data_IF_368764938244
#
_entry.id   IF_368764938244
#
_cell.length_a   1.000
_cell.length_b   1.000
_cell.length_c   1.000
_cell.angle_alpha   90.00
_cell.angle_beta   90.00
_cell.angle_gamma   90.00
#
_symmetry.space_group_name_H-M   'P 1'
#
loop_
_entity.id
_entity.type
_entity.pdbx_description
1 polymer ?
#
# COMPACT_ATOMS: atom_id res chain seq x y z
N UNK A 1 16.36 -9.53 -0.22
CA UNK A 1 16.46 -8.69 -1.28
C UNK A 1 16.14 -7.71 -0.40
N UNK A 2 15.99 -6.81 -1.10
CA UNK A 2 15.72 -5.18 -1.23
C UNK A 2 14.62 -4.72 -0.87
N UNK A 3 13.83 -3.88 -0.60
CA UNK A 3 13.00 -3.50 0.18
C UNK A 3 11.77 -3.18 -0.97
N UNK A 4 12.16 -3.01 -2.49
CA UNK A 4 11.40 -2.66 -3.47
C UNK A 4 10.94 -4.02 -3.91
N UNK A 5 11.86 -5.80 -3.74
CA UNK A 5 11.80 -6.96 -3.91
C UNK A 5 10.58 -7.34 -3.14
N UNK A 6 11.05 -7.25 -1.87
CA UNK A 6 10.34 -7.61 -0.74
C UNK A 6 8.40 -6.62 -0.60
N UNK A 7 8.36 -5.43 -1.14
CA UNK A 7 6.85 -5.12 -1.01
C UNK A 7 6.25 -5.45 -2.49
N UNK A 8 6.99 -5.71 -3.18
CA UNK A 8 6.87 -6.57 -4.82
C UNK A 8 6.04 -7.79 -4.42
N UNK A 9 7.15 -8.10 -3.82
CA UNK A 9 6.67 -10.01 -3.47
C UNK A 9 5.35 -9.90 -2.19
N UNK A 10 5.06 -9.12 -1.27
CA UNK A 10 4.37 -8.77 -0.63
C UNK A 10 2.98 -8.33 -1.50
N UNK A 11 2.80 -7.65 -2.49
CA UNK A 11 2.12 -7.36 -3.54
C UNK A 11 1.47 -8.45 -3.73
N UNK A 12 1.70 -9.74 -4.31
CA UNK A 12 1.52 -10.98 -4.79
C UNK A 12 1.07 -11.15 -4.07
N UNK A 13 1.68 -11.79 -2.63
CA UNK A 13 0.61 -12.43 -1.72
C UNK A 13 -0.55 -11.74 -1.41
N UNK A 14 -0.92 -10.30 -0.98
CA UNK A 14 -2.43 -9.95 -0.85
C UNK A 14 -3.35 -9.94 -1.97
N UNK A 15 -2.68 -10.00 -3.29
CA UNK A 15 -3.66 -10.25 -4.10
C UNK A 15 -4.36 -11.24 -4.10
N UNK A 16 -4.94 -12.47 -3.70
CA UNK A 16 -5.96 -13.13 -3.29
C UNK A 16 -6.90 -12.27 -2.40
N UNK A 17 -6.56 -11.41 -1.54
CA UNK A 17 -7.65 -10.76 -0.78
C UNK A 17 -8.31 -10.13 -0.92
N UNK A 18 -7.81 -9.08 -2.22
CA UNK A 18 -8.82 -8.57 -3.20
C UNK A 18 -9.88 -9.06 -4.01
N UNK A 19 -8.67 -10.17 -4.12
CA UNK A 19 -9.55 -11.31 -5.40
C UNK A 19 -10.76 -12.23 -4.42
N UNK A 20 -10.88 -11.93 -2.98
CA UNK A 20 -12.20 -12.79 -2.37
C UNK A 20 -13.44 -11.62 -2.57
N UNK A 21 -12.99 -10.26 -3.02
CA UNK A 21 -14.13 -8.73 -3.09
C UNK A 21 -13.95 -8.61 -4.77
N UNK A 22 -13.96 -10.21 -5.21
CA UNK A 22 -14.31 -9.22 -6.60
C UNK A 22 -13.45 -8.54 -7.06
N UNK A 23 -12.11 -7.72 -6.60
CA UNK A 23 -11.39 -7.00 -6.61
C UNK A 23 -10.20 -7.38 -7.50
N UNK A 24 -9.55 -6.91 -8.71
CA UNK A 24 -8.34 -7.34 -9.27
C UNK A 24 -6.86 -6.35 -9.30
N UNK A 25 -6.62 -6.77 -8.24
CA UNK A 25 -5.03 -5.85 -8.38
C UNK A 25 -4.61 -5.52 -9.98
N UNK A 26 -4.39 -4.88 -10.26
CA UNK A 26 -3.55 -4.53 -11.94
C UNK A 26 -2.26 -5.82 -11.75
N UNK A 27 -2.39 -6.17 -12.82
CA UNK A 27 -0.82 -6.87 -13.11
C UNK A 27 0.29 -7.10 -12.57
N UNK A 28 0.73 -5.55 -13.29
CA UNK A 28 2.10 -4.55 -12.82
C UNK A 28 1.66 -3.67 -11.93
N UNK A 29 2.22 -3.52 -10.98
CA UNK A 29 2.10 -2.03 -9.76
C UNK A 29 3.56 -1.57 -9.96
N UNK A 30 4.49 -1.01 -10.18
CA UNK A 30 5.71 -0.04 -9.62
C UNK A 30 5.44 -0.29 -8.10
N UNK A 31 5.88 -0.62 -7.28
CA UNK A 31 6.55 -0.44 -5.90
C UNK A 31 7.85 0.23 -5.63
N UNK A 32 7.81 1.36 -5.18
CA UNK A 32 9.04 2.05 -4.66
C UNK A 32 9.51 2.46 -4.08
N UNK A 33 10.62 2.47 -2.78
CA UNK A 33 10.72 2.88 -1.67
C UNK A 33 11.57 4.01 -1.52
N UNK A 34 10.88 5.50 -1.47
CA UNK A 34 11.09 6.62 -1.30
C UNK A 34 10.27 7.89 -0.74
N UNK A 35 10.88 8.79 -0.81
CA UNK A 35 10.00 10.15 -0.01
C UNK A 35 8.91 10.29 -0.82
N UNK A 36 7.40 10.48 -0.58
CA UNK A 36 6.67 10.69 -1.88
C UNK A 36 6.53 12.26 -2.06
N UNK A 37 6.05 12.74 -3.08
CA UNK A 37 6.44 14.46 -3.49
C UNK A 37 5.82 15.18 -2.49
N UNK A 38 4.97 14.69 -1.30
CA UNK A 38 4.14 15.94 -0.99
C UNK A 38 4.33 15.42 0.21
N UNK A 39 4.63 16.51 1.30
CA UNK A 39 4.93 16.30 2.96
C UNK A 39 5.45 15.16 3.21
N UNK A 40 6.51 14.38 2.42
CA UNK A 40 6.98 13.30 3.45
C UNK A 40 7.68 13.75 4.52
N UNK A 41 8.19 14.57 5.00
CA UNK A 41 9.37 14.69 5.92
C UNK A 41 8.39 15.60 6.78
N UNK A 42 6.91 16.30 6.52
CA UNK A 42 6.50 17.25 7.93
C UNK A 42 6.09 16.34 8.93
N UNK A 43 5.94 16.56 10.20
CA UNK A 43 5.30 16.05 11.28
C UNK A 43 3.93 16.03 11.50
N UNK A 44 3.32 17.04 10.54
CA UNK A 44 1.75 17.35 10.82
C UNK A 44 1.04 16.62 9.59
N UNK A 45 1.72 16.41 8.40
CA UNK A 45 0.98 16.25 7.30
C UNK A 45 2.23 15.23 6.33
N UNK A 46 2.30 14.25 7.33
CA UNK A 46 3.53 13.18 6.69
C UNK A 46 2.79 12.21 5.47
N UNK A 47 3.15 12.50 4.31
CA UNK A 47 2.66 11.29 3.27
C UNK A 47 3.25 10.17 3.52
N UNK A 48 2.86 9.31 3.78
CA UNK A 48 3.79 7.90 4.01
C UNK A 48 3.53 6.86 2.93
N UNK A 49 3.05 6.89 2.08
CA UNK A 49 2.08 6.38 1.29
C UNK A 49 1.74 7.10 -0.35
N UNK A 50 1.65 6.68 -1.55
CA UNK A 50 1.27 7.49 -2.34
C UNK A 50 0.71 6.88 -3.64
N UNK A 51 0.01 6.95 -4.32
CA UNK A 51 0.03 6.19 -5.59
C UNK A 51 -0.51 6.80 -6.47
N UNK A 52 0.58 6.94 -7.98
CA UNK A 52 0.20 7.42 -9.34
C UNK A 52 -0.37 6.41 -9.75
N UNK A 53 -1.81 7.30 -10.53
CA UNK A 53 -2.57 6.60 -11.34
C UNK A 53 -1.22 5.60 -12.66
N UNK A 54 -2.01 5.18 -13.49
CA UNK A 54 -1.24 4.20 -14.68
C UNK A 54 -1.58 5.55 -15.25
N UNK A 55 -2.45 6.80 -15.82
CA UNK A 55 -1.77 7.48 -16.72
C UNK A 55 -0.77 8.57 -16.89
N UNK A 56 -0.28 8.76 -15.47
CA UNK A 56 0.58 9.73 -15.31
C UNK A 56 2.01 8.67 -15.05
N UNK A 57 1.88 7.33 -15.95
CA UNK A 57 3.22 6.44 -15.63
C UNK A 57 3.43 6.43 -16.84
N UNK A 58 5.26 6.89 -17.15
CA UNK A 58 5.54 6.52 -18.85
C UNK A 58 5.68 5.34 -19.37
N UNK A 59 4.91 4.19 -18.55
CA UNK A 59 4.90 2.48 -19.04
C UNK A 59 3.04 2.74 -18.84
N UNK A 60 2.03 3.58 -18.39
CA UNK A 60 0.49 2.82 -18.26
C UNK A 60 0.71 2.47 -17.15
N UNK A 61 1.32 1.91 -16.02
CA UNK A 61 1.42 0.75 -14.79
C UNK A 61 1.26 2.09 -13.74
N UNK A 62 0.37 1.49 -12.88
CA UNK A 62 0.36 2.51 -11.39
C UNK A 62 1.70 2.02 -10.45
N UNK A 63 2.08 3.25 -9.90
CA UNK A 63 3.26 3.13 -9.47
C UNK A 63 3.18 3.83 -8.02
N UNK A 64 3.31 3.36 -7.16
CA UNK A 64 3.30 3.40 -5.44
C UNK A 64 4.27 3.61 -4.60
N UNK A 65 4.53 4.79 -3.80
CA UNK A 65 5.93 5.09 -3.13
C UNK A 65 5.53 4.81 -1.70
N UNK A 66 6.00 4.25 -0.99
CA UNK A 66 6.04 3.86 0.42
C UNK A 66 7.70 4.63 1.12
N UNK A 67 7.03 5.06 2.14
CA UNK A 67 7.87 6.00 2.82
C UNK A 67 9.10 4.93 3.50
N UNK A 68 10.34 5.47 3.22
CA UNK A 68 11.51 4.96 3.49
C UNK A 68 11.54 4.78 5.46
N UNK A 69 10.51 5.76 5.90
CA UNK A 69 10.80 5.85 7.58
C UNK A 69 10.03 4.59 8.20
N UNK A 70 9.01 3.70 7.35
CA UNK A 70 7.96 2.82 7.95
C UNK A 70 8.80 1.32 8.44
N UNK A 71 8.53 0.18 9.36
CA UNK A 71 9.18 -0.91 9.67
C UNK A 71 7.93 -1.33 8.61
N UNK A 72 8.12 -3.21 8.51
CA UNK A 72 7.67 -3.74 7.95
C UNK A 72 6.00 -4.02 8.13
N UNK A 73 5.71 -4.11 9.35
CA UNK A 73 4.51 -3.75 9.63
C UNK A 73 3.52 -2.48 9.17
N UNK A 74 3.94 -1.66 9.25
CA UNK A 74 3.29 0.04 8.80
C UNK A 74 3.56 -0.18 7.46
N UNK A 75 4.68 -0.61 6.47
CA UNK A 75 4.94 -0.68 4.90
C UNK A 75 4.14 -1.12 4.27
N UNK A 76 3.66 -2.59 5.14
CA UNK A 76 2.32 -3.38 5.00
C UNK A 76 1.28 -3.01 4.44
N UNK A 77 0.64 -2.36 6.00
CA UNK A 77 -0.93 -1.64 5.49
C UNK A 77 -0.25 -0.73 4.76
N UNK A 78 0.48 -0.18 5.13
CA UNK A 78 0.21 1.44 3.87
C UNK A 78 -0.05 0.72 2.28
N UNK A 79 0.62 -0.39 2.10
CA UNK A 79 0.89 -0.56 0.55
C UNK A 79 -0.23 -1.80 0.59
N UNK A 80 -1.13 -1.99 1.17
CA UNK A 80 -2.73 -2.21 1.37
C UNK A 80 -3.72 -1.33 0.06
N UNK A 81 -3.54 0.03 1.25
CA UNK A 81 -3.89 1.31 1.11
C UNK A 81 -3.76 1.65 -0.10
N UNK A 82 -2.78 2.11 -0.20
CA UNK A 82 -2.56 2.69 -2.02
C UNK A 82 -2.87 1.60 -3.11
N UNK A 83 -2.80 0.28 -2.86
CA UNK A 83 -3.28 -1.16 -3.46
C UNK A 83 -4.83 -0.68 -3.63
N UNK A 84 -5.61 -0.32 -2.89
CA UNK A 84 -7.00 0.03 -3.03
C UNK A 84 -7.18 0.95 -4.20
N UNK A 85 -5.81 2.60 -3.84
CA UNK A 85 -6.12 3.17 -5.02
C UNK A 85 -5.64 2.47 -6.42
N UNK A 86 -4.97 2.09 -6.63
CA UNK A 86 -4.41 1.15 -7.80
C UNK A 86 -6.04 0.14 -8.36
N UNK A 87 -6.64 -0.06 -7.58
CA UNK A 87 -7.61 -1.37 -7.80
C UNK A 87 -8.81 -0.58 -8.29
N UNK A 88 -8.93 0.24 -7.77
CA UNK A 88 -10.65 1.55 -7.57
C UNK A 88 -10.26 2.76 -8.75
N UNK A 89 -9.19 3.04 -9.13
CA UNK A 89 -8.73 4.27 -9.84
C UNK A 89 -8.60 5.39 -8.78
N UNK A 90 -7.41 6.54 -8.97
CA UNK A 90 -7.25 7.40 -8.47
C UNK A 90 -8.14 8.45 -8.43
N UNK A 91 -8.95 8.66 -9.65
CA UNK A 91 -9.80 9.48 -9.70
C UNK A 91 -11.23 9.88 -8.50
N UNK A 92 -10.83 8.79 -7.77
CA UNK A 92 -12.40 8.63 -6.62
C UNK A 92 -11.49 9.39 -5.44
N UNK A 93 -10.37 9.27 -5.03
CA UNK A 93 -9.85 9.95 -4.19
C UNK A 93 -9.78 9.01 -3.03
N UNK A 94 -10.36 9.82 -1.86
CA UNK A 94 -10.48 8.75 -1.06
C UNK A 94 -12.06 8.64 -0.20
N UNK A 95 -13.02 8.18 -1.32
CA UNK A 95 -14.55 8.27 -1.74
C UNK A 95 -15.11 7.57 -2.42
N UNK A 96 -16.46 7.00 -1.94
CA UNK A 96 -16.98 6.11 -3.09
C UNK A 96 -16.32 4.30 -3.00
N UNK A 97 -16.34 4.24 -4.31
CA UNK A 97 -15.24 2.72 -4.26
C UNK A 97 -14.30 2.71 -3.44
N UNK A 98 -13.03 3.60 -3.19
CA UNK A 98 -12.32 3.14 -1.95
C UNK A 98 -12.99 3.22 -1.03
N UNK A 99 -13.90 3.98 -0.33
CA UNK A 99 -14.18 3.92 1.22
C UNK A 99 -14.86 2.09 1.09
N UNK A 100 -15.73 1.86 -0.03
CA UNK A 100 -16.34 0.57 -0.23
C UNK A 100 -15.03 -0.98 -0.12
N UNK A 101 -14.04 -0.55 -0.69
CA UNK A 101 -12.81 -1.63 -0.87
C UNK A 101 -12.30 -1.44 0.32
N UNK A 102 -11.86 -0.45 1.05
CA UNK A 102 -10.87 -0.67 1.87
C UNK A 102 -11.44 -0.82 3.67
N UNK A 103 -12.72 -0.59 3.45
CA UNK A 103 -13.52 -1.52 4.39
C UNK A 103 -13.28 -3.10 4.16
N UNK A 104 -13.61 -3.51 3.41
CA UNK A 104 -13.70 -4.68 2.79
C UNK A 104 -12.55 -5.35 3.24
N UNK A 105 -11.42 -4.81 2.70
CA UNK A 105 -10.08 -5.18 2.80
C UNK A 105 -9.96 -5.37 4.46
N UNK A 106 -10.95 -4.54 5.27
CA UNK A 106 -10.16 -4.40 6.75
C UNK A 106 -9.27 -3.77 7.23
N UNK A 107 -9.29 -2.39 6.56
CA UNK A 107 -8.86 -1.01 6.98
C UNK A 107 -9.83 -0.63 7.40
N UNK A 108 -9.18 0.26 8.57
CA UNK A 108 -10.34 1.28 9.23
C UNK A 108 -9.98 2.48 9.67
N UNK A 109 -11.06 3.36 10.48
CA UNK A 109 -10.71 4.99 10.50
C UNK A 109 -10.80 5.82 8.89
N UNK A 110 -10.30 7.08 9.49
CA UNK A 110 -10.71 8.29 8.32
C UNK A 110 -9.63 7.34 6.87
N UNK A 111 -10.86 7.61 5.79
CA UNK A 111 -10.43 7.04 4.64
C UNK A 111 -9.35 7.59 3.87
N UNK A 112 -8.70 8.85 4.78
CA UNK A 112 -7.55 9.42 4.66
C UNK A 112 -6.46 8.71 5.30
N UNK A 113 -6.40 8.45 6.60
CA UNK A 113 -5.48 7.96 7.68
C UNK A 113 -5.88 6.91 7.94
N UNK A 114 -6.23 5.47 7.05
CA UNK A 114 -6.61 4.44 7.62
C UNK A 114 -5.79 3.40 8.72
N UNK A 115 -6.23 2.61 8.90
CA UNK A 115 -5.49 1.48 10.04
C UNK A 115 -5.89 0.24 9.60
N UNK A 116 -5.08 -0.63 10.11
CA UNK A 116 -5.30 -2.15 9.48
C UNK A 116 -6.78 -2.21 11.19
N UNK A 117 -7.59 -2.97 10.82
CA UNK A 117 -8.30 -3.61 11.68
C UNK A 117 -7.74 -5.13 11.93
N UNK A 118 -8.12 -5.47 13.26
CA UNK A 118 -7.47 -6.40 13.79
C UNK A 118 -7.33 -8.01 12.89
N UNK A 119 -8.48 -8.18 11.87
CA UNK A 119 -8.42 -9.07 10.95
C UNK A 119 -7.68 -9.07 10.11
N UNK A 120 -7.31 -7.97 9.67
CA UNK A 120 -6.54 -7.49 8.54
C UNK A 120 -4.51 -7.71 9.46
N UNK A 121 -4.87 -6.94 10.52
CA UNK A 121 -2.94 -7.35 10.95
C UNK A 121 -2.75 -8.92 11.14
N UNK A 122 -3.74 -9.89 11.88
CA UNK A 122 -3.61 -10.72 11.25
C UNK A 122 -3.35 -11.90 10.15
N UNK A 123 -3.55 -11.16 9.01
CA UNK A 123 -3.32 -11.86 7.93
C UNK A 123 -2.30 -11.26 7.13
N UNK A 124 -2.03 -9.87 7.81
CA UNK A 124 -0.58 -9.38 7.28
C UNK A 124 0.38 -9.70 7.71
N UNK A 125 0.46 -9.89 8.84
CA UNK A 125 1.60 -10.89 9.69
C UNK A 125 1.70 -12.36 9.36
N UNK A 126 0.88 -13.12 9.19
CA UNK A 126 0.89 -14.10 8.52
C UNK A 126 1.36 -14.41 7.32
N UNK A 127 1.10 -13.10 6.53
CA UNK A 127 1.89 -12.95 5.13
C UNK A 127 3.53 -12.16 4.89
N UNK A 128 3.43 -11.93 6.06
CA UNK A 128 4.89 -11.37 6.42
C UNK A 128 5.96 -12.23 6.90
N UNK A 129 5.28 -13.17 7.88
CA UNK A 129 5.85 -14.25 8.37
C UNK A 129 6.76 -15.59 7.26
N UNK A 130 6.03 -15.53 6.23
CA UNK A 130 6.42 -16.31 5.40
C UNK A 130 7.57 -15.16 4.24
N UNK A 131 7.71 -14.19 4.80
CA UNK A 131 8.95 -13.32 3.90
C UNK A 131 9.85 -13.03 5.00
N UNK A 132 11.15 -12.84 4.14
CA UNK A 132 12.49 -12.37 5.00
C UNK A 132 12.17 -11.45 5.84
N UNK A 133 13.12 -10.85 7.09
CA UNK A 133 12.77 -9.35 7.30
C UNK A 133 12.96 -8.51 6.41
N UNK A 134 12.06 -7.84 6.69
CA UNK A 134 11.94 -6.04 6.09
C UNK A 134 13.27 -5.93 6.16
N UNK A 135 13.89 -5.73 5.08
CA UNK A 135 15.12 -4.74 4.70
C UNK A 135 15.59 -3.61 5.47
N UNK A 136 15.37 -3.08 6.48
CA UNK A 136 14.75 -1.93 6.88
C UNK A 136 16.30 -0.46 7.96
N UNK A 137 16.74 0.09 6.63
CA UNK A 137 17.78 0.67 7.53
C UNK A 137 17.18 2.24 7.58
N UNK A 138 16.97 2.43 9.34
CA UNK A 138 16.78 3.61 9.60
C UNK A 138 17.43 4.88 9.09
N UNK A 139 16.79 5.89 8.50
CA UNK A 139 16.92 6.63 7.98
C UNK A 139 17.29 8.04 9.33
N UNK A 140 18.09 8.18 10.04
CA UNK A 140 18.22 9.14 11.11
C UNK A 140 18.40 10.81 10.43
#
# INVERSE_FOLDING_TARGET
MNREEYLQALTDKVRPMFAEHGASVPDKVHVSVGFPSRNALSTRRRTIGQCWPNECSADGHPHIFISPLLDASDAAHVLVHELVHAVVGCKYGHKGPFVRLMKQIGLEGKPTATVPGQALIGRLNALLAELDDYPHAVLS
#
